data_IF_521826561644
#
_entry.id   IF_521826561644
#
_cell.length_a   1.000
_cell.length_b   1.000
_cell.length_c   1.000
_cell.angle_alpha   90.00
_cell.angle_beta   90.00
_cell.angle_gamma   90.00
#
_symmetry.space_group_name_H-M   'P 1'
#
loop_
_entity.id
_entity.type
_entity.pdbx_description
1 polymer ?
#
# COMPACT_ATOMS: atom_id res chain seq x y z
N UNK A 1 -24.79 -3.53 5.77
CA UNK A 1 -23.27 -4.00 5.75
C UNK A 1 -22.77 -3.92 4.30
N UNK A 2 -21.62 -3.36 4.55
CA UNK A 2 -20.56 -3.37 3.06
C UNK A 2 -20.70 -4.47 2.72
N UNK A 3 -20.32 -4.62 1.08
CA UNK A 3 -20.27 -6.01 0.68
C UNK A 3 -19.09 -6.28 0.84
N UNK A 4 -18.59 -7.48 0.83
CA UNK A 4 -17.31 -8.30 1.31
C UNK A 4 -17.22 -9.78 0.17
N UNK A 5 -16.28 -9.81 -0.07
CA UNK A 5 -16.00 -11.27 -1.19
C UNK A 5 -14.93 -11.42 -1.42
N UNK A 6 -13.91 -12.85 -1.30
CA UNK A 6 -12.82 -12.43 -1.26
C UNK A 6 -12.69 -13.71 -3.22
N UNK A 7 -11.00 -13.72 -3.53
CA UNK A 7 -11.31 -14.13 -4.13
C UNK A 7 -9.59 -15.00 -4.51
N UNK A 8 -9.04 -15.80 -4.81
CA UNK A 8 -7.54 -16.83 -4.86
C UNK A 8 -7.20 -16.02 -5.79
N UNK A 9 -5.47 -16.24 -5.63
CA UNK A 9 -4.76 -15.25 -6.51
C UNK A 9 -5.18 -15.19 -7.96
N UNK A 10 -5.71 -16.93 -8.14
CA UNK A 10 -5.23 -17.98 -9.44
C UNK A 10 -7.08 -17.41 -10.22
N UNK A 11 -8.21 -16.94 -9.31
CA UNK A 11 -9.11 -16.21 -9.60
C UNK A 11 -9.24 -14.85 -10.02
N UNK A 12 -8.50 -14.07 -9.18
CA UNK A 12 -7.98 -12.60 -10.00
C UNK A 12 -6.78 -12.41 -11.26
N UNK A 13 -5.85 -13.43 -11.14
CA UNK A 13 -5.80 -13.86 -13.13
C UNK A 13 -6.47 -13.64 -13.82
N UNK A 14 -6.86 -14.79 -13.62
CA UNK A 14 -8.07 -14.95 -14.67
C UNK A 14 -9.35 -14.27 -14.66
N UNK A 15 -9.88 -13.26 -13.97
CA UNK A 15 -10.74 -12.33 -14.06
C UNK A 15 -10.10 -11.35 -14.47
N UNK A 16 -8.78 -10.61 -14.15
CA UNK A 16 -8.01 -9.76 -14.66
C UNK A 16 -8.18 -9.60 -16.16
N UNK A 17 -8.10 -10.97 -16.66
CA UNK A 17 -7.55 -11.35 -18.21
C UNK A 17 -8.88 -11.21 -19.17
N UNK A 18 -9.78 -12.04 -18.20
CA UNK A 18 -11.20 -11.84 -18.83
C UNK A 18 -11.82 -10.70 -19.06
N UNK A 19 -11.76 -9.39 -18.27
CA UNK A 19 -11.95 -8.27 -18.21
C UNK A 19 -11.00 -7.24 -19.00
N UNK A 20 -10.10 -7.39 -19.61
CA UNK A 20 -8.97 -6.85 -19.70
C UNK A 20 -8.51 -5.81 -18.96
N UNK A 21 -8.46 -5.87 -17.67
CA UNK A 21 -7.99 -4.92 -16.72
C UNK A 21 -6.43 -5.23 -16.32
N UNK A 22 -6.02 -6.02 -16.81
CA UNK A 22 -4.16 -5.83 -17.33
C UNK A 22 -4.26 -6.97 -15.96
N UNK A 23 -2.73 -6.18 -15.23
CA UNK A 23 -2.08 -6.75 -13.59
C UNK A 23 -2.53 -6.05 -13.10
N UNK A 24 -2.40 -7.12 -12.10
CA UNK A 24 -2.81 -6.59 -10.38
C UNK A 24 -2.20 -5.88 -9.78
N UNK A 25 -2.31 -4.15 -9.49
CA UNK A 25 -1.87 -3.14 -8.91
C UNK A 25 -0.50 -3.50 -7.76
N UNK A 26 0.17 -3.09 -7.73
CA UNK A 26 1.07 -3.67 -6.35
C UNK A 26 0.04 -2.74 -5.42
N UNK A 27 0.33 -3.33 -4.22
CA UNK A 27 1.84 -4.61 -3.99
C UNK A 27 1.46 -5.68 -4.17
N UNK A 28 0.35 -6.06 -4.62
CA UNK A 28 0.11 -7.59 -4.67
C UNK A 28 0.81 -8.11 -5.76
N UNK A 29 1.00 -9.31 -5.53
CA UNK A 29 2.12 -10.51 -6.66
C UNK A 29 1.22 -11.09 -6.74
N UNK A 30 -0.03 -11.11 -7.64
CA UNK A 30 -0.27 -12.30 -8.64
C UNK A 30 0.39 -12.98 -9.59
N UNK A 31 0.43 -14.03 -8.86
CA UNK A 31 1.31 -15.08 -10.38
C UNK A 31 0.29 -15.63 -11.25
N UNK A 32 0.76 -15.09 -12.57
CA UNK A 32 0.36 -15.56 -13.85
C UNK A 32 0.26 -17.46 -13.87
N UNK A 33 -1.00 -17.40 -14.15
CA UNK A 33 -0.96 -19.04 -13.44
C UNK A 33 -1.56 -20.04 -15.35
N UNK A 34 -1.00 -21.11 -15.21
CA UNK A 34 -0.79 -21.65 -16.50
C UNK A 34 -0.14 -21.63 -17.53
N UNK A 35 0.90 -22.30 -17.93
CA UNK A 35 1.80 -22.08 -19.21
C UNK A 35 0.58 -22.09 -20.33
N UNK A 36 0.10 -23.11 -20.63
CA UNK A 36 -0.90 -23.80 -21.95
C UNK A 36 -2.18 -23.31 -21.78
N UNK A 37 -2.66 -22.79 -23.01
CA UNK A 37 -4.04 -23.04 -23.38
C UNK A 37 -4.91 -24.02 -22.85
N UNK A 38 -4.65 -24.95 -22.80
CA UNK A 38 -5.45 -26.19 -22.23
C UNK A 38 -5.53 -26.03 -20.35
N UNK A 39 -3.93 -25.55 -19.71
CA UNK A 39 -4.09 -25.34 -18.26
C UNK A 39 -5.16 -24.34 -18.00
N UNK A 40 -4.58 -22.97 -18.95
CA UNK A 40 -5.22 -22.03 -18.52
C UNK A 40 -6.81 -22.32 -18.41
N UNK A 41 -7.77 -22.92 -19.48
CA UNK A 41 -9.18 -23.35 -19.74
C UNK A 41 -9.51 -24.13 -18.64
N UNK A 42 -8.61 -25.44 -17.84
CA UNK A 42 -8.84 -26.00 -16.87
C UNK A 42 -8.65 -24.83 -15.44
N UNK A 43 -7.67 -24.26 -15.32
CA UNK A 43 -8.00 -22.91 -14.03
C UNK A 43 -8.75 -22.24 -14.51
N UNK A 44 -9.44 -22.17 -15.40
CA UNK A 44 -10.54 -20.65 -15.76
C UNK A 44 -11.93 -21.28 -15.12
N UNK A 45 -11.69 -22.98 -15.51
CA UNK A 45 -13.66 -23.65 -15.27
C UNK A 45 -13.51 -24.25 -13.74
N UNK A 46 -12.37 -24.07 -13.23
CA UNK A 46 -12.23 -24.38 -11.72
C UNK A 46 -12.43 -23.23 -11.16
N UNK A 47 -11.69 -21.88 -11.30
CA UNK A 47 -12.13 -20.61 -11.03
C UNK A 47 -13.76 -20.52 -11.38
N UNK A 48 -14.68 -20.58 -12.16
CA UNK A 48 -15.90 -20.26 -12.77
C UNK A 48 -17.12 -21.56 -11.87
N UNK A 49 -16.50 -22.84 -11.33
CA UNK A 49 -17.15 -23.57 -10.67
C UNK A 49 -17.28 -23.16 -9.35
N UNK A 50 -16.04 -22.31 -8.95
CA UNK A 50 -15.67 -22.18 -7.56
C UNK A 50 -16.56 -20.77 -6.88
N UNK A 51 -16.56 -19.74 -8.11
CA UNK A 51 -17.71 -18.71 -7.97
C UNK A 51 -18.93 -18.68 -8.20
N UNK A 52 -19.52 -19.36 -8.59
CA UNK A 52 -20.66 -20.36 -8.94
C UNK A 52 -21.02 -20.72 -7.75
N UNK A 53 -20.38 -21.87 -7.06
CA UNK A 53 -20.84 -22.19 -5.82
C UNK A 53 -20.93 -21.21 -4.53
N UNK A 54 -19.91 -20.16 -4.86
CA UNK A 54 -20.60 -18.79 -4.13
C UNK A 54 -20.89 -17.71 -4.35
N UNK A 55 -22.18 -17.79 -5.32
CA UNK A 55 -22.87 -17.06 -6.05
C UNK A 55 -22.60 -15.46 -6.54
N UNK A 56 -21.02 -15.76 -6.38
CA UNK A 56 -20.68 -14.70 -7.18
C UNK A 56 -19.92 -14.85 -9.24
N UNK A 57 -20.48 -15.79 -9.55
CA UNK A 57 -20.73 -16.40 -11.05
C UNK A 57 -22.17 -16.65 -11.28
N UNK A 58 -22.52 -15.93 -12.42
CA UNK A 58 -24.31 -16.78 -13.48
C UNK A 58 -24.16 -15.86 -14.11
N UNK A 59 -24.74 -17.06 -15.22
CA UNK A 59 -25.44 -16.40 -16.68
C UNK A 59 -23.99 -16.19 -17.39
N UNK A 60 -22.54 -17.25 -17.38
CA UNK A 60 -21.72 -16.78 -18.01
C UNK A 60 -20.69 -15.30 -17.38
N UNK A 61 -21.08 -14.67 -16.41
CA UNK A 61 -20.52 -13.56 -15.92
C UNK A 61 -20.35 -13.26 -14.48
N UNK A 62 -19.34 -12.60 -13.67
CA UNK A 62 -19.27 -12.18 -12.95
C UNK A 62 -19.98 -11.33 -12.12
N UNK A 63 -20.40 -11.47 -11.18
CA UNK A 63 -21.31 -10.55 -10.30
C UNK A 63 -21.09 -9.27 -10.67
N UNK A 64 -22.55 -8.41 -10.65
CA UNK A 64 -22.01 -7.01 -11.06
C UNK A 64 -20.78 -5.89 -10.22
N UNK A 65 -21.24 -6.29 -8.71
CA UNK A 65 -20.77 -5.63 -7.60
C UNK A 65 -19.36 -6.17 -7.51
N UNK A 66 -18.95 -7.47 -7.72
CA UNK A 66 -17.60 -7.73 -7.81
C UNK A 66 -17.00 -7.70 -9.27
N UNK A 67 -17.54 -7.20 -10.31
CA UNK A 67 -17.10 -6.75 -10.89
C UNK A 67 -16.55 -5.36 -11.11
N UNK A 68 -17.38 -4.50 -10.42
CA UNK A 68 -17.48 -3.51 -10.00
C UNK A 68 -16.20 -3.29 -9.11
N UNK A 69 -16.05 -3.78 -8.31
CA UNK A 69 -15.10 -3.58 -7.43
C UNK A 69 -13.70 -3.74 -7.68
N UNK A 70 -13.70 -4.83 -8.61
CA UNK A 70 -12.03 -5.64 -9.62
C UNK A 70 -11.95 -3.85 -10.32
N UNK A 71 -12.53 -3.63 -10.69
CA UNK A 71 -12.80 -2.68 -11.85
C UNK A 71 -12.39 -1.35 -10.79
N UNK A 72 -12.98 -1.06 -10.14
CA UNK A 72 -12.42 0.23 -9.36
C UNK A 72 -10.93 -0.39 -8.86
N UNK A 73 -10.50 -1.58 -7.94
CA UNK A 73 -9.55 -1.67 -7.53
C UNK A 73 -8.22 -1.30 -8.54
N UNK A 74 -8.23 -1.76 -9.60
CA UNK A 74 -7.13 -1.55 -10.90
C UNK A 74 -7.50 -0.21 -11.36
N UNK A 75 -8.18 0.19 -11.66
CA UNK A 75 -8.54 1.26 -12.23
C UNK A 75 -8.82 2.68 -11.70
N UNK A 76 -9.27 2.57 -9.98
CA UNK A 76 -9.64 3.98 -9.41
C UNK A 76 -8.60 5.01 -9.96
N UNK A 77 -9.13 6.33 -9.71
CA UNK A 77 -8.82 7.59 -10.24
C UNK A 77 -7.83 8.05 -8.99
N UNK A 78 -7.89 7.71 -7.51
CA UNK A 78 -7.23 7.46 -6.29
C UNK A 78 -7.07 6.60 -5.94
N UNK A 79 -5.86 6.06 -5.30
CA UNK A 79 -5.34 5.25 -4.56
C UNK A 79 -4.83 5.35 -3.90
N UNK A 80 -4.75 4.50 -2.93
CA UNK A 80 -3.88 4.62 -1.33
C UNK A 80 -3.73 2.85 -1.29
N UNK A 81 -2.22 2.62 -1.75
CA UNK A 81 -1.40 0.91 -1.34
C UNK A 81 -0.40 1.18 0.19
N UNK A 82 -0.53 0.48 0.60
CA UNK A 82 -0.36 0.03 2.25
C UNK A 82 0.79 -1.35 2.20
N UNK A 83 2.08 -1.23 2.24
CA UNK A 83 2.63 -2.36 2.71
C UNK A 83 3.33 -2.26 3.74
N UNK A 84 3.21 -3.19 4.39
CA UNK A 84 4.10 -3.35 6.36
C UNK A 84 4.21 -4.63 6.69
N UNK A 85 5.25 -4.69 7.41
CA UNK A 85 5.76 -5.73 8.71
C UNK A 85 5.05 -5.54 10.11
N UNK A 86 3.75 -6.13 10.26
CA UNK A 86 3.42 -6.38 11.17
C UNK A 86 3.75 -6.85 12.18
N UNK A 87 5.10 -7.20 12.98
CA UNK A 87 5.51 -8.00 13.73
C UNK A 87 5.87 -9.73 12.71
N UNK A 88 5.14 -10.40 13.09
CA UNK A 88 4.82 -11.91 12.30
C UNK A 88 3.84 -11.70 10.71
N UNK A 89 3.11 -11.08 10.89
CA UNK A 89 2.42 -10.64 9.82
C UNK A 89 2.85 -9.25 8.52
N UNK A 90 2.80 -9.78 7.40
CA UNK A 90 2.27 -8.65 6.24
C UNK A 90 1.51 -8.25 5.95
N UNK A 91 1.01 -7.51 5.76
CA UNK A 91 0.21 -6.36 5.01
C UNK A 91 0.31 -6.02 3.93
N UNK A 92 -0.24 -6.44 2.81
CA UNK A 92 -0.64 -6.25 1.28
C UNK A 92 -2.04 -5.42 1.40
N UNK A 93 -2.46 -3.99 1.16
CA UNK A 93 -3.35 -3.44 0.93
C UNK A 93 -3.95 -2.40 0.38
N UNK A 94 -4.86 -2.45 -0.44
CA UNK A 94 -5.11 -0.97 -1.55
C UNK A 94 -6.38 -0.62 -1.43
N UNK A 95 -6.31 0.91 -1.47
CA UNK A 95 -7.61 1.08 -1.45
C UNK A 95 -7.91 1.97 -2.45
N UNK A 96 -8.68 1.76 -3.34
CA UNK A 96 -9.25 2.46 -4.38
C UNK A 96 -10.60 3.33 -4.63
N UNK A 97 -10.74 4.63 -5.10
CA UNK A 97 -12.07 5.06 -5.70
C UNK A 97 -12.26 5.60 -7.23
N UNK A 98 -13.42 5.48 -7.84
CA UNK A 98 -13.44 6.29 -8.89
C UNK A 98 -14.23 7.34 -8.34
N UNK A 99 -14.78 7.77 -7.22
CA UNK A 99 -15.31 9.19 -6.48
C UNK A 99 -17.03 8.42 -6.61
N UNK A 100 -17.53 7.78 -6.72
CA UNK A 100 -18.86 6.99 -6.85
C UNK A 100 -18.41 6.21 -6.00
N UNK A 101 -17.77 4.91 -6.41
CA UNK A 101 -17.26 3.81 -5.44
C UNK A 101 -15.94 3.56 -5.09
N UNK A 102 -15.48 2.78 -4.19
CA UNK A 102 -14.39 2.75 -3.17
C UNK A 102 -14.68 1.31 -2.69
N UNK A 103 -13.31 0.87 -3.05
CA UNK A 103 -13.44 -0.92 -2.97
C UNK A 103 -12.16 -0.89 -1.91
N UNK A 104 -11.95 -1.54 -0.66
CA UNK A 104 -10.53 -1.87 -0.31
C UNK A 104 -10.21 -3.25 -0.09
N UNK A 105 -9.18 -3.22 -0.82
CA UNK A 105 -8.64 -5.17 -1.43
C UNK A 105 -7.36 -4.94 0.22
N UNK A 106 -7.68 -6.22 0.90
CA UNK A 106 -6.17 -6.60 1.55
C UNK A 106 -5.66 -8.11 1.18
N UNK A 107 -4.67 -8.75 1.04
CA UNK A 107 -4.20 -10.35 0.92
C UNK A 107 -4.62 -10.63 2.50
N UNK A 108 -4.44 -11.86 2.10
CA UNK A 108 -5.13 -12.68 3.14
C UNK A 108 -4.14 -14.53 2.67
N UNK A 109 -3.00 -14.20 3.14
CA UNK A 109 -2.51 -15.34 2.23
C UNK A 109 -2.62 -15.32 0.87
N UNK A 110 -2.95 -16.35 0.21
CA UNK A 110 -3.01 -16.90 -1.15
C UNK A 110 -4.51 -16.26 -1.83
N UNK A 111 -5.31 -15.76 -0.76
CA UNK A 111 -6.86 -14.65 -1.40
C UNK A 111 -6.23 -13.49 -0.92
N UNK A 112 -7.09 -12.55 -1.98
CA UNK A 112 -7.54 -11.00 -1.45
C UNK A 112 -8.93 -10.62 -1.66
N UNK A 113 -9.01 -10.00 -0.28
CA UNK A 113 -10.51 -9.89 0.23
C UNK A 113 -10.94 -8.57 -0.18
N UNK A 114 -11.80 -8.22 -0.91
CA UNK A 114 -12.65 -6.87 -1.46
C UNK A 114 -13.69 -6.84 -0.31
N UNK A 115 -13.76 -5.64 0.34
CA UNK A 115 -14.49 -4.70 0.55
C UNK A 115 -15.08 -3.59 0.40
N UNK A 116 -16.48 -3.01 0.10
CA UNK A 116 -16.92 -2.09 -0.25
C UNK A 116 -16.81 -0.66 0.79
N UNK A 117 -16.13 0.35 0.42
CA UNK A 117 -16.13 1.39 1.07
C UNK A 117 -16.42 2.83 0.84
N UNK A 118 -16.40 3.58 1.65
CA UNK A 118 -17.62 4.90 1.13
C UNK A 118 -16.28 5.53 1.03
N UNK A 119 -16.31 6.26 -0.82
CA UNK A 119 -15.68 6.91 -1.35
C UNK A 119 -15.06 7.86 -0.62
N UNK A 120 -14.90 8.94 0.62
CA UNK A 120 -14.86 9.55 1.35
C UNK A 120 -14.40 9.26 2.06
N UNK A 121 -14.44 7.63 3.00
CA UNK A 121 -13.67 6.86 4.21
C UNK A 121 -12.28 6.19 3.27
N UNK A 122 -12.23 6.55 2.71
CA UNK A 122 -10.86 5.29 1.72
C UNK A 122 -9.47 5.35 2.86
N UNK A 123 -9.04 6.77 3.53
CA UNK A 123 -7.90 6.92 4.21
C UNK A 123 -8.22 6.22 5.89
N UNK A 124 -9.53 6.74 6.36
CA UNK A 124 -9.27 5.70 7.21
C UNK A 124 -9.46 4.20 7.12
N UNK A 125 -10.46 3.95 5.83
CA UNK A 125 -10.33 2.28 5.48
C UNK A 125 -8.94 1.58 5.73
N UNK A 126 -7.97 2.81 5.14
CA UNK A 126 -6.54 1.90 5.06
C UNK A 126 -5.91 2.25 6.66
N UNK A 127 -5.82 3.15 6.71
CA UNK A 127 -4.88 3.53 8.34
C UNK A 127 -5.57 2.45 9.31
N UNK A 128 -7.09 2.25 9.44
CA UNK A 128 -7.43 1.53 10.34
C UNK A 128 -6.81 -0.07 10.10
N UNK A 129 -6.49 -0.38 9.11
CA UNK A 129 -5.62 -1.73 8.43
C UNK A 129 -4.36 -2.19 9.95
N UNK A 130 -4.05 -0.62 10.44
CA UNK A 130 -2.49 -0.56 10.89
C UNK A 130 -3.28 -0.77 12.40
N UNK A 131 -2.39 -2.02 13.84
CA UNK A 131 -2.52 -1.31 15.00
C UNK A 131 -2.51 0.16 15.60
N UNK A 132 -3.38 0.18 16.69
CA UNK A 132 -3.52 1.52 17.08
C UNK A 132 -2.58 1.66 17.96
N UNK A 133 -1.50 2.25 17.34
CA UNK A 133 -0.30 2.58 18.49
C UNK A 133 -0.25 4.08 18.34
N UNK A 134 0.23 4.65 19.90
CA UNK A 134 0.20 6.13 20.17
C UNK A 134 1.23 6.54 19.59
N UNK A 135 1.50 8.27 19.16
CA UNK A 135 2.63 8.56 18.52
C UNK A 135 3.68 8.46 19.66
N UNK A 136 5.25 8.69 19.41
CA UNK A 136 6.24 8.14 20.38
C UNK A 136 6.31 9.84 20.75
N UNK A 137 7.45 9.64 21.76
CA UNK A 137 7.80 10.69 22.50
C UNK A 137 8.84 11.34 21.86
N UNK A 138 8.97 12.63 21.20
CA UNK A 138 9.72 13.71 21.22
C UNK A 138 8.80 14.87 20.35
N UNK A 139 10.09 15.48 19.47
CA UNK A 139 9.89 16.65 18.75
C UNK A 139 9.94 15.94 17.19
N UNK A 140 9.32 16.86 16.04
CA UNK A 140 9.58 16.70 14.90
C UNK A 140 10.94 17.42 14.16
N UNK A 141 11.49 16.33 13.48
CA UNK A 141 13.19 16.11 12.91
C UNK A 141 13.25 16.06 11.49
N UNK A 142 14.00 17.12 11.45
CA UNK A 142 14.41 17.74 9.73
C UNK A 142 15.70 17.39 9.58
N UNK A 143 16.26 16.48 8.54
CA UNK A 143 17.37 16.36 8.41
C UNK A 143 17.70 16.21 6.93
N UNK A 144 18.87 17.16 6.14
CA UNK A 144 19.16 17.10 4.98
C UNK A 144 19.78 15.70 4.79
N UNK A 145 19.66 15.08 3.42
CA UNK A 145 20.27 14.00 2.56
C UNK A 145 20.82 14.35 1.42
N UNK A 146 22.17 14.02 0.85
CA UNK A 146 22.70 14.23 -0.10
C UNK A 146 21.46 13.28 -1.09
N UNK A 147 20.94 13.79 -2.50
CA UNK A 147 20.05 12.44 -3.00
C UNK A 147 20.76 12.05 -3.63
N UNK A 148 20.59 10.28 -3.00
CA UNK A 148 20.93 9.68 -3.01
C UNK A 148 20.14 8.86 -4.93
N UNK A 149 21.24 9.28 -6.15
CA UNK A 149 20.70 8.70 -7.12
C UNK A 149 19.59 7.53 -7.20
N UNK A 150 18.37 7.57 -8.11
CA UNK A 150 17.75 7.21 -8.33
C UNK A 150 18.64 5.26 -8.71
N UNK A 151 18.60 4.20 -7.91
CA UNK A 151 19.12 2.78 -8.47
C UNK A 151 17.83 2.87 -9.55
N UNK A 152 18.07 3.10 -11.04
CA UNK A 152 17.52 2.49 -12.15
C UNK A 152 17.07 1.19 -11.12
N UNK A 153 15.68 0.88 -10.80
CA UNK A 153 15.04 -0.28 -10.26
C UNK A 153 15.13 -0.81 -11.76
N UNK A 154 15.64 -2.03 -12.33
CA UNK A 154 15.78 -3.12 -13.19
C UNK A 154 14.44 -3.41 -13.30
N UNK A 155 13.32 -3.89 -13.69
CA UNK A 155 12.19 -4.02 -14.02
C UNK A 155 12.59 -5.95 -13.38
N UNK A 156 13.26 -6.32 -13.13
CA UNK A 156 13.21 -7.70 -12.60
C UNK A 156 13.59 -7.68 -11.05
N UNK A 157 13.50 -6.54 -10.36
CA UNK A 157 13.75 -6.48 -8.93
C UNK A 157 12.64 -6.38 -8.54
N UNK A 158 12.50 -7.52 -7.39
CA UNK A 158 11.49 -7.93 -6.44
C UNK A 158 11.24 -6.55 -5.42
N UNK A 159 9.87 -6.36 -5.52
CA UNK A 159 9.29 -4.96 -5.01
C UNK A 159 9.87 -5.15 -3.79
N UNK A 160 10.50 -4.30 -3.29
CA UNK A 160 11.08 -3.74 -2.28
C UNK A 160 10.16 -2.53 -1.20
N UNK A 161 9.06 -2.46 -0.98
CA UNK A 161 8.65 -1.72 0.03
C UNK A 161 9.02 -0.56 0.99
N UNK A 162 10.51 -1.23 1.41
CA UNK A 162 11.16 -1.23 2.95
C UNK A 162 12.34 -0.33 2.54
N UNK A 163 12.95 -0.54 0.83
CA UNK A 163 13.99 0.04 0.97
C UNK A 163 14.27 2.03 1.28
N UNK A 164 13.30 2.54 1.58
CA UNK A 164 12.87 3.86 1.63
C UNK A 164 13.22 3.68 3.12
N UNK A 165 13.18 2.73 4.13
CA UNK A 165 12.45 3.17 5.58
C UNK A 165 13.98 2.91 6.15
N UNK A 166 15.02 2.62 5.37
CA UNK A 166 16.48 2.69 6.02
C UNK A 166 16.99 3.85 7.25
N UNK A 167 17.55 3.71 8.03
CA UNK A 167 17.86 4.81 8.86
C UNK A 167 19.24 5.62 8.56
N UNK A 168 19.30 6.83 8.71
CA UNK A 168 20.31 7.86 8.47
C UNK A 168 21.80 6.98 8.65
N UNK A 169 22.44 6.84 7.89
CA UNK A 169 24.07 6.59 7.56
C UNK A 169 24.95 7.89 7.85
N UNK A 170 25.42 7.78 8.79
CA UNK A 170 26.54 8.88 8.73
C UNK A 170 27.73 9.27 7.39
N UNK A 171 27.52 9.73 6.33
CA UNK A 171 28.25 10.07 5.69
C UNK A 171 29.01 11.35 6.20
N UNK A 172 29.98 11.10 7.11
CA UNK A 172 30.74 12.26 7.11
C UNK A 172 30.76 13.77 7.59
N UNK A 173 31.18 13.96 8.91
CA UNK A 173 31.34 15.15 9.50
C UNK A 173 29.81 15.30 10.89
N UNK A 174 30.08 15.26 11.79
CA UNK A 174 29.42 16.41 12.69
C UNK A 174 27.83 16.29 12.89
N UNK A 175 27.08 15.08 13.06
CA UNK A 175 25.83 15.06 13.32
C UNK A 175 25.29 16.08 14.40
N UNK A 176 24.35 17.15 14.13
CA UNK A 176 23.74 17.96 14.95
C UNK A 176 23.14 17.24 16.00
N UNK A 177 22.77 18.10 17.02
CA UNK A 177 21.93 17.66 18.28
C UNK A 177 20.70 16.84 18.03
N UNK A 178 19.84 17.19 16.75
CA UNK A 178 18.62 16.21 15.46
C UNK A 178 19.32 15.27 14.87
N UNK A 179 20.43 14.89 14.66
CA UNK A 179 21.20 13.81 14.02
C UNK A 179 21.04 12.97 15.17
N UNK A 180 21.78 13.13 16.30
CA UNK A 180 22.14 12.30 17.33
C UNK A 180 20.71 11.66 17.75
N UNK A 181 19.89 12.55 17.80
CA UNK A 181 18.47 11.85 18.40
C UNK A 181 17.71 11.12 17.14
N UNK A 182 17.95 11.26 16.28
CA UNK A 182 17.09 10.15 15.29
C UNK A 182 17.74 9.48 15.38
N UNK A 183 19.52 8.96 15.43
CA UNK A 183 19.97 7.68 15.57
C UNK A 183 19.62 7.03 16.56
N UNK A 184 19.48 7.58 17.46
CA UNK A 184 19.07 6.63 18.84
C UNK A 184 17.34 6.52 18.98
N UNK A 185 16.64 7.02 17.92
CA UNK A 185 15.30 6.45 17.76
C UNK A 185 15.79 5.09 17.01
N UNK A 186 16.84 5.35 16.12
CA UNK A 186 17.12 4.24 15.29
C UNK A 186 17.85 2.75 15.33
N UNK A 187 18.58 3.40 16.84
CA UNK A 187 18.72 1.71 17.43
C UNK A 187 17.78 1.10 18.42
N UNK A 188 16.47 1.75 18.69
CA UNK A 188 15.68 0.84 19.78
C UNK A 188 15.36 -0.24 18.21
N UNK A 189 14.90 -1.19 18.48
CA UNK A 189 14.27 -2.28 17.76
C UNK A 189 12.76 -2.00 17.16
N UNK A 190 12.62 -1.79 15.76
CA UNK A 190 11.70 -2.04 14.94
C UNK A 190 10.86 -2.71 15.58
N UNK A 191 9.41 -2.37 16.52
CA UNK A 191 8.61 -3.87 16.09
C UNK A 191 7.52 -3.79 14.84
N UNK A 192 7.58 -2.63 14.05
CA UNK A 192 6.67 -2.93 12.74
C UNK A 192 7.59 -1.64 11.78
N UNK A 193 7.09 -1.93 10.73
CA UNK A 193 7.72 -0.92 9.47
C UNK A 193 6.77 -0.50 8.55
N UNK A 194 6.41 -0.02 8.00
CA UNK A 194 5.54 -0.32 6.81
C UNK A 194 5.70 1.87 6.00
N UNK A 195 4.76 1.43 4.98
CA UNK A 195 4.81 2.60 3.98
C UNK A 195 3.33 2.48 3.69
N UNK A 196 2.73 3.84 3.16
CA UNK A 196 1.65 4.15 2.49
C UNK A 196 1.97 5.10 0.96
N UNK A 197 1.37 4.56 0.37
CA UNK A 197 1.48 5.02 -1.55
C UNK A 197 0.61 5.81 -1.81
N UNK A 198 0.17 7.29 -1.99
CA UNK A 198 -1.20 7.73 -2.58
C UNK A 198 -1.03 7.52 -3.96
N UNK A 199 -1.58 7.61 -4.95
CA UNK A 199 -1.79 7.79 -6.18
C UNK A 199 -2.93 8.71 -6.43
N UNK A 200 -2.85 9.40 -8.18
CA UNK A 200 -4.13 10.16 -8.42
C UNK A 200 -3.62 9.93 -10.20
N UNK A 201 -4.61 10.50 -10.76
CA UNK A 201 -4.19 10.61 -12.19
C UNK A 201 -3.61 11.84 -12.85
N UNK A 202 -3.00 12.60 -11.42
CA UNK A 202 -1.67 13.50 -11.86
C UNK A 202 -0.52 12.68 -11.66
N UNK A 203 -0.22 11.71 -11.01
CA UNK A 203 0.93 10.75 -10.64
C UNK A 203 0.94 10.55 -9.21
N UNK A 204 1.76 9.53 -8.72
CA UNK A 204 2.29 9.49 -7.53
C UNK A 204 2.64 10.26 -6.53
N UNK A 205 2.38 10.01 -5.60
CA UNK A 205 3.02 11.25 -4.22
C UNK A 205 4.07 10.52 -3.26
N UNK A 206 4.76 11.10 -2.78
CA UNK A 206 5.74 10.68 -2.04
C UNK A 206 5.84 9.78 -0.70
N UNK A 207 6.26 8.89 -0.64
CA UNK A 207 5.71 7.25 0.12
C UNK A 207 5.86 8.20 1.24
N UNK A 208 4.69 7.86 2.44
CA UNK A 208 4.52 8.04 3.84
C UNK A 208 5.27 6.96 4.36
N UNK A 209 6.40 6.74 4.86
CA UNK A 209 6.75 5.60 5.27
C UNK A 209 6.76 5.65 7.25
N UNK A 210 6.71 4.84 7.78
CA UNK A 210 6.03 4.64 9.06
C UNK A 210 7.00 3.22 9.97
N UNK A 211 7.20 3.93 11.30
CA UNK A 211 7.56 2.51 12.06
C UNK A 211 7.19 2.43 13.24
N UNK A 212 7.22 1.48 13.90
CA UNK A 212 6.95 1.24 15.35
C UNK A 212 8.27 0.78 16.44
N UNK A 213 8.30 1.28 17.44
CA UNK A 213 9.19 1.01 18.29
C UNK A 213 8.57 1.00 19.47
N UNK A 214 9.48 0.44 20.93
CA UNK A 214 8.73 0.41 21.97
C UNK A 214 8.12 1.96 22.85
N UNK A 215 8.69 2.64 22.08
CA UNK A 215 7.90 4.05 22.69
C UNK A 215 6.86 4.65 21.65
N UNK A 216 6.52 4.18 20.41
CA UNK A 216 5.90 4.78 20.09
C UNK A 216 5.97 4.74 17.97
N UNK A 217 5.02 5.35 18.02
CA UNK A 217 5.17 5.04 16.32
C UNK A 217 5.54 6.68 15.40
N UNK A 218 6.56 6.94 14.71
CA UNK A 218 7.49 7.70 14.22
C UNK A 218 6.59 7.21 12.80
N UNK A 219 6.16 8.55 12.05
CA UNK A 219 6.17 8.93 10.65
C UNK A 219 7.51 9.32 10.22
N UNK A 220 8.08 8.91 8.66
CA UNK A 220 8.76 9.10 8.03
C UNK A 220 8.65 9.63 6.22
N UNK A 221 8.67 11.34 6.17
CA UNK A 221 8.49 11.98 5.21
C UNK A 221 9.72 12.12 4.08
N UNK A 222 9.39 12.40 3.22
CA UNK A 222 10.60 12.73 2.18
C UNK A 222 10.43 13.85 0.87
N UNK A 223 10.88 15.17 0.94
CA UNK A 223 10.13 16.18 -0.36
C UNK A 223 11.88 16.29 -0.60
N UNK A 224 11.89 16.69 -1.94
CA UNK A 224 13.45 16.94 -2.80
C UNK A 224 13.11 18.21 -2.80
N UNK A 225 14.24 18.60 -2.49
CA UNK A 225 14.65 20.27 -2.56
C UNK A 225 15.03 20.34 -4.25
N UNK A 226 15.29 22.11 -4.66
CA UNK A 226 15.64 22.66 -5.38
C UNK A 226 17.34 22.47 -5.34
N UNK A 227 17.64 22.49 -4.72
CA UNK A 227 19.09 22.13 -4.56
C UNK A 227 19.74 20.74 -4.85
N UNK A 228 19.21 19.31 -5.08
CA UNK A 228 19.25 18.69 -4.99
C UNK A 228 19.50 17.43 -4.16
N UNK A 229 18.75 18.36 -2.88
CA UNK A 229 19.13 17.68 -1.49
C UNK A 229 17.92 16.95 -1.07
N UNK A 230 17.92 15.92 -0.17
CA UNK A 230 16.65 15.22 0.12
C UNK A 230 16.31 15.63 1.51
N UNK A 231 14.95 16.59 1.38
CA UNK A 231 14.53 16.52 3.45
C UNK A 231 14.18 15.24 3.39
N UNK A 232 14.54 15.04 4.69
CA UNK A 232 13.41 13.77 5.55
C UNK A 232 13.29 14.81 6.67
N UNK A 233 12.23 14.19 7.20
CA UNK A 233 11.46 14.56 8.63
C UNK A 233 10.93 13.68 8.88
N UNK A 234 11.22 13.27 10.39
CA UNK A 234 10.81 12.24 11.54
C UNK A 234 9.75 13.06 11.90
N UNK A 235 9.30 12.39 12.51
CA UNK A 235 8.03 12.97 13.35
C UNK A 235 6.88 11.77 14.19
N UNK A 236 6.79 12.01 15.39
CA UNK A 236 5.89 11.58 15.73
C UNK A 236 4.51 11.56 15.15
N UNK A 237 4.07 10.36 15.22
CA UNK A 237 2.66 10.25 14.50
C UNK A 237 1.77 8.71 15.00
N UNK A 238 0.47 8.99 15.73
CA UNK A 238 -0.35 8.21 15.42
C UNK A 238 -1.30 7.85 14.37
N UNK A 239 -2.12 6.76 14.41
CA UNK A 239 -2.98 6.63 13.02
C UNK A 239 -3.93 8.33 12.77
N UNK A 240 -4.26 8.71 13.61
CA UNK A 240 -5.07 9.83 12.84
C UNK A 240 -4.05 10.88 12.56
N UNK A 241 -2.95 10.91 12.92
CA UNK A 241 -1.49 11.92 12.24
C UNK A 241 -1.38 11.01 11.04
N UNK A 242 -1.28 9.71 10.79
CA UNK A 242 -1.10 9.12 9.45
C UNK A 242 -2.05 9.41 8.30
N UNK A 243 -3.66 9.68 9.10
CA UNK A 243 -4.69 9.76 8.10
C UNK A 243 -4.40 11.07 7.45
N UNK A 244 -4.69 12.05 8.32
CA UNK A 244 -3.73 13.96 9.09
C UNK A 244 -3.49 14.24 7.33
N UNK A 245 -1.98 13.46 6.74
CA UNK A 245 -0.99 13.45 6.42
C UNK A 245 -1.29 12.80 4.53
N UNK A 246 -2.54 11.40 4.51
CA UNK A 246 -2.24 10.93 3.72
C UNK A 246 -3.61 11.92 2.82
N UNK A 247 -4.87 12.59 3.84
CA UNK A 247 -5.54 13.46 3.27
C UNK A 247 -5.06 14.67 2.83
N UNK A 248 -3.78 15.27 3.36
CA UNK A 248 -3.13 16.65 2.75
C UNK A 248 -2.59 16.08 1.73
N UNK A 249 -1.74 14.99 1.66
CA UNK A 249 -1.54 14.84 -0.25
C UNK A 249 -2.54 14.60 -1.36
N UNK A 250 -3.95 13.72 -1.10
CA UNK A 250 -4.84 13.69 -1.48
C UNK A 250 -5.55 15.03 -1.61
N UNK A 251 -5.33 16.19 -1.32
CA UNK A 251 -6.43 17.69 -1.20
C UNK A 251 -6.70 17.66 -2.34
N UNK A 252 -8.12 18.49 -3.09
CA UNK A 252 -8.39 18.43 -4.33
C UNK A 252 -8.75 17.04 -5.27
N UNK A 253 -8.98 15.81 -4.94
CA UNK A 253 -9.15 14.65 -5.30
C UNK A 253 -10.46 14.39 -4.92
N UNK A 254 -10.57 14.62 -3.99
CA UNK A 254 -12.38 14.51 -3.16
C UNK A 254 -13.47 15.40 -3.68
#
# INVERSE_FOLDING_TARGET
>A
MPHSFSLSLAAVDILLEQLGLGRAPTPFEVPHVGTTVEQRAMIRDAVVRDLNGRGLWSRGRLDADAELALATFVRGSVAITAAAELGDRHLFARVASDGQFAVLARQDENLIVFEEVRPTGIVPAIVDLLPLTPAAPGQSVTISRPAQQPRHQRRDDAYDPFAGVSGPRSSGGSGGPQLRMIERVFQEPKKRVGQFTAQTRGGTYPPLAWFDTESGRWLMSSRAAADGQRWITYAPADNARLAQQLYAQLEGQF
#
